data_IF_944815965198
#
_entry.id   IF_944815965198
#
_cell.length_a   1.000
_cell.length_b   1.000
_cell.length_c   1.000
_cell.angle_alpha   90.00
_cell.angle_beta   90.00
_cell.angle_gamma   90.00
#
_symmetry.space_group_name_H-M   'P 1'
#
loop_
_entity.id
_entity.type
_entity.pdbx_description
1 polymer ?
#
# COMPACT_ATOMS: atom_id res chain seq x y z
N UNK A 1 -33.54 -28.77 24.13
CA UNK A 1 -32.36 -29.08 24.09
C UNK A 1 -32.14 -29.16 22.98
N UNK A 2 -31.23 -28.58 22.11
CA UNK A 2 -30.46 -28.93 21.18
C UNK A 2 -28.66 -29.04 21.24
N UNK A 3 -28.26 -30.15 20.90
CA UNK A 3 -26.75 -30.35 20.93
C UNK A 3 -25.93 -29.77 19.74
N UNK A 4 -25.45 -28.68 19.42
CA UNK A 4 -25.04 -28.59 18.34
C UNK A 4 -23.64 -29.15 18.67
N UNK A 5 -23.03 -29.92 17.61
CA UNK A 5 -21.69 -30.86 17.26
C UNK A 5 -20.89 -30.21 17.39
N UNK A 6 -19.87 -30.45 18.25
CA UNK A 6 -18.49 -29.88 18.58
C UNK A 6 -17.40 -30.24 17.12
N UNK A 7 -17.45 -29.34 16.02
CA UNK A 7 -16.66 -29.91 14.93
C UNK A 7 -16.17 -28.23 14.56
N UNK A 8 -14.66 -28.09 14.49
CA UNK A 8 -13.62 -27.00 14.20
C UNK A 8 -12.33 -27.02 15.08
N UNK A 9 -11.92 -28.28 15.31
CA UNK A 9 -10.96 -27.65 16.26
C UNK A 9 -9.73 -27.61 15.28
N UNK A 10 -9.51 -26.20 14.42
CA UNK A 10 -8.63 -25.26 13.90
C UNK A 10 -6.61 -25.98 14.51
N UNK A 11 -6.28 -26.78 13.88
CA UNK A 11 -5.30 -27.12 14.17
C UNK A 11 -4.07 -26.18 14.48
N UNK A 12 -3.24 -26.22 15.10
CA UNK A 12 -1.82 -25.22 15.71
C UNK A 12 -0.94 -25.47 14.45
N UNK A 13 -1.17 -26.79 13.84
CA UNK A 13 0.00 -26.86 12.76
C UNK A 13 0.28 -25.79 11.23
N UNK A 14 -1.15 -25.16 11.70
CA UNK A 14 -0.80 -23.88 10.52
C UNK A 14 -0.29 -22.33 11.20
N UNK A 15 0.17 -21.98 12.53
CA UNK A 15 0.88 -20.94 12.80
C UNK A 15 2.46 -21.57 12.69
N UNK A 16 2.70 -22.97 12.18
CA UNK A 16 4.14 -23.19 11.99
C UNK A 16 4.65 -22.83 10.61
N UNK A 17 3.57 -23.47 9.90
CA UNK A 17 4.02 -23.94 8.08
C UNK A 17 3.63 -22.62 7.47
N UNK A 18 3.44 -21.58 7.69
CA UNK A 18 3.19 -20.00 7.13
C UNK A 18 4.51 -19.44 7.46
N UNK A 19 5.50 -19.98 8.07
CA UNK A 19 7.17 -18.94 8.61
C UNK A 19 7.11 -17.51 8.43
N UNK A 20 6.35 -17.08 9.32
CA UNK A 20 5.47 -15.52 9.20
C UNK A 20 6.34 -14.62 10.24
N UNK A 21 7.00 -15.60 11.23
CA UNK A 21 8.03 -14.18 12.24
C UNK A 21 8.47 -15.26 12.70
N UNK A 22 10.05 -14.45 12.78
CA UNK A 22 11.30 -14.82 13.82
C UNK A 22 10.96 -13.97 15.27
N UNK A 23 10.09 -14.70 16.17
CA UNK A 23 10.06 -14.22 17.27
C UNK A 23 11.41 -13.59 18.13
N UNK A 24 11.72 -12.29 18.17
CA UNK A 24 13.03 -12.19 19.06
C UNK A 24 12.49 -12.43 20.32
N UNK A 25 13.77 -13.12 20.84
CA UNK A 25 13.38 -14.00 22.14
C UNK A 25 13.87 -12.29 23.30
N UNK A 26 12.68 -12.32 24.32
CA UNK A 26 12.27 -10.67 24.99
C UNK A 26 13.80 -11.02 26.03
N UNK A 27 14.57 -9.86 25.45
CA UNK A 27 15.55 -9.59 26.70
C UNK A 27 15.10 -8.88 28.07
N UNK A 28 14.94 -9.93 29.08
CA UNK A 28 14.88 -9.36 30.56
C UNK A 28 15.79 -7.99 30.72
N UNK A 29 15.57 -6.61 30.98
CA UNK A 29 16.10 -5.96 31.89
C UNK A 29 16.08 -6.19 32.95
N UNK A 30 17.04 -6.33 34.11
CA UNK A 30 17.72 -6.25 35.10
C UNK A 30 18.16 -5.12 35.36
N UNK A 31 17.74 -4.06 36.08
CA UNK A 31 18.09 -2.89 36.71
C UNK A 31 18.78 -2.77 37.89
N UNK A 32 20.12 -2.25 38.23
CA UNK A 32 20.74 -2.11 38.79
C UNK A 32 21.38 -0.99 38.74
N UNK A 33 22.48 -0.13 40.06
CA UNK A 33 22.34 1.49 40.16
C UNK A 33 24.17 1.52 39.47
N UNK A 34 24.41 2.74 39.10
CA UNK A 34 25.57 3.18 37.99
C UNK A 34 26.20 4.21 39.32
N UNK A 35 27.63 4.51 38.39
CA UNK A 35 28.81 5.20 38.55
C UNK A 35 29.31 5.78 40.04
N UNK A 36 30.69 6.13 40.28
CA UNK A 36 31.41 6.92 39.74
C UNK A 36 32.87 6.83 39.22
N UNK A 37 33.85 7.39 37.91
CA UNK A 37 34.80 8.33 37.52
C UNK A 37 35.84 7.49 37.70
N UNK A 38 36.99 7.74 36.95
CA UNK A 38 37.59 9.12 36.40
C UNK A 38 38.52 8.64 35.27
N UNK A 39 38.65 9.67 34.97
CA UNK A 39 39.95 9.98 33.54
C UNK A 39 40.57 9.38 32.44
N UNK A 40 40.05 10.00 31.21
CA UNK A 40 41.48 9.80 29.97
C UNK A 40 42.65 8.75 29.91
N UNK A 41 42.47 8.36 28.19
CA UNK A 41 43.44 9.08 27.65
C UNK A 41 43.11 9.10 26.24
N UNK A 42 43.99 10.02 25.32
CA UNK A 42 43.97 10.09 23.72
C UNK A 42 44.16 8.52 23.10
N UNK A 43 43.68 8.57 22.27
CA UNK A 43 44.83 7.57 20.89
C UNK A 43 43.93 8.48 19.92
N UNK A 44 44.49 8.39 18.62
CA UNK A 44 44.40 8.81 17.34
C UNK A 44 44.02 7.80 16.27
N UNK A 45 42.84 7.42 15.43
CA UNK A 45 43.03 6.58 14.55
C UNK A 45 42.06 7.14 13.44
N UNK A 46 41.90 8.03 12.23
CA UNK A 46 42.18 7.37 11.04
C UNK A 46 40.49 6.79 10.56
N UNK A 47 40.24 7.62 9.62
CA UNK A 47 39.00 7.32 9.06
C UNK A 47 38.47 5.80 8.23
N UNK A 48 37.47 5.68 8.44
CA UNK A 48 36.51 4.64 7.41
C UNK A 48 35.20 6.03 7.32
N UNK A 49 35.28 5.70 6.22
CA UNK A 49 33.89 6.81 5.80
C UNK A 49 32.87 5.80 5.55
N UNK A 50 31.94 6.58 5.97
CA UNK A 50 30.36 5.36 5.99
C UNK A 50 29.76 6.93 5.55
N UNK A 51 29.05 6.35 4.00
CA UNK A 51 28.34 7.35 3.24
C UNK A 51 27.63 8.15 4.14
N UNK A 52 27.12 9.22 4.47
CA UNK A 52 26.08 10.18 5.00
C UNK A 52 25.49 9.95 3.66
N UNK A 53 24.16 9.71 4.01
CA UNK A 53 23.05 9.82 2.73
C UNK A 53 22.46 11.07 3.04
N UNK A 54 22.76 12.62 2.80
CA UNK A 54 22.21 13.43 2.69
C UNK A 54 20.74 13.34 1.63
N UNK A 55 19.98 13.55 2.87
CA UNK A 55 18.48 13.83 2.38
C UNK A 55 18.37 15.22 1.82
N UNK A 56 18.30 15.64 0.57
CA UNK A 56 17.85 17.22 0.13
C UNK A 56 16.32 17.16 0.60
N UNK A 57 16.21 18.56 0.93
CA UNK A 57 14.83 19.00 1.64
C UNK A 57 13.96 18.94 1.08
N UNK A 58 13.33 18.29 0.00
CA UNK A 58 12.08 18.53 -0.84
C UNK A 58 10.78 18.25 -0.24
N UNK A 59 10.46 20.03 -0.63
CA UNK A 59 9.09 20.35 0.22
C UNK A 59 8.94 20.30 1.64
N UNK A 60 9.91 20.91 2.34
CA UNK A 60 9.18 21.66 3.36
C UNK A 60 8.52 22.42 4.23
N UNK A 61 7.38 22.29 5.02
CA UNK A 61 6.33 23.34 5.05
C UNK A 61 7.18 24.83 5.51
N UNK A 62 6.38 25.64 5.58
CA UNK A 62 6.98 27.00 5.95
C UNK A 62 7.45 26.73 7.15
N UNK A 63 8.44 27.26 7.67
CA UNK A 63 8.97 27.53 9.49
C UNK A 63 8.51 29.22 9.81
N UNK A 64 8.05 28.73 10.70
CA UNK A 64 7.16 30.33 11.35
C UNK A 64 5.70 29.95 11.31
N UNK A 65 5.63 29.62 10.71
CA UNK A 65 3.81 29.41 10.21
C UNK A 65 3.04 28.67 11.98
N UNK A 66 1.93 29.55 12.07
CA UNK A 66 1.52 28.95 13.68
C UNK A 66 0.36 27.13 13.22
N UNK A 67 -0.08 26.30 13.91
CA UNK A 67 -0.46 25.30 13.37
C UNK A 67 -2.17 25.40 12.49
N UNK A 68 -2.69 26.53 12.82
CA UNK A 68 -4.05 26.53 11.87
C UNK A 68 -3.25 27.00 10.52
N UNK A 69 -2.39 27.94 10.16
CA UNK A 69 -1.54 28.49 8.75
C UNK A 69 -1.07 26.90 7.87
N UNK A 70 -0.26 26.34 8.99
CA UNK A 70 0.58 24.67 8.50
C UNK A 70 -1.27 24.15 8.01
N UNK A 71 -1.78 24.17 8.37
CA UNK A 71 -3.01 23.56 8.48
C UNK A 71 -3.94 23.76 6.53
N UNK A 72 -4.04 25.32 6.73
CA UNK A 72 -4.68 26.07 5.43
C UNK A 72 -3.53 25.75 4.14
N UNK A 73 -2.28 25.97 4.35
CA UNK A 73 -1.32 25.65 3.72
C UNK A 73 -1.68 24.01 3.10
N UNK A 74 -1.90 22.95 4.31
CA UNK A 74 -2.00 21.53 3.56
C UNK A 74 -2.71 21.87 2.86
N UNK A 75 -4.02 22.06 3.30
CA UNK A 75 -5.74 22.37 2.93
C UNK A 75 -5.81 22.80 0.91
N UNK A 76 -4.69 23.83 0.95
CA UNK A 76 -5.08 24.40 -0.52
C UNK A 76 -4.16 24.25 -1.26
N UNK A 77 -2.99 23.64 -0.64
CA UNK A 77 -1.81 23.35 -1.74
C UNK A 77 -2.37 21.93 -2.22
N UNK A 78 -2.63 20.74 -0.84
CA UNK A 78 -2.91 19.26 -0.98
C UNK A 78 -4.25 18.86 -1.19
N UNK A 79 -4.75 19.69 -0.74
CA UNK A 79 -6.70 19.03 -0.83
C UNK A 79 -7.12 18.43 0.82
N UNK A 80 -6.25 18.43 1.65
CA UNK A 80 -6.06 17.72 3.06
C UNK A 80 -5.93 18.66 4.10
N UNK A 81 -7.25 18.59 5.12
CA UNK A 81 -7.31 19.15 5.85
C UNK A 81 -6.81 18.14 6.92
N UNK A 82 -5.85 18.96 8.03
CA UNK A 82 -5.48 18.40 9.21
C UNK A 82 -6.86 18.05 10.07
N UNK A 83 -7.53 19.06 10.05
CA UNK A 83 -8.74 19.28 11.21
C UNK A 83 -9.93 17.90 11.45
N UNK A 84 -9.80 16.87 10.89
CA UNK A 84 -10.76 15.97 10.37
C UNK A 84 -10.52 15.22 12.12
N UNK A 85 -11.87 14.89 13.15
CA UNK A 85 -11.44 15.18 14.30
C UNK A 85 -11.36 13.42 15.00
N UNK A 86 -11.05 13.72 16.38
CA UNK A 86 -10.90 12.22 17.01
C UNK A 86 -12.15 11.28 17.30
N UNK A 87 -11.71 9.87 17.29
CA UNK A 87 -12.66 8.87 17.08
C UNK A 87 -11.89 7.25 17.49
N UNK A 88 -11.84 7.50 18.87
CA UNK A 88 -12.43 7.97 20.02
C UNK A 88 -11.08 8.13 21.31
N UNK A 89 -10.93 9.57 22.22
CA UNK A 89 -9.66 9.24 23.62
C UNK A 89 -8.46 8.67 23.36
N UNK A 90 -8.35 7.54 22.71
CA UNK A 90 -7.20 7.06 23.04
C UNK A 90 -5.83 7.07 22.07
N UNK A 91 -4.92 7.56 22.69
CA UNK A 91 -4.80 6.89 24.24
C UNK A 91 -3.22 7.57 24.67
N UNK A 92 -3.44 8.17 25.89
CA UNK A 92 -1.87 8.84 26.99
C UNK A 92 -1.06 9.79 25.98
N UNK A 93 -0.81 10.14 24.97
CA UNK A 93 -0.51 11.71 24.64
C UNK A 93 -1.05 11.97 22.88
N UNK A 94 -2.52 13.08 23.51
CA UNK A 94 -2.96 12.75 21.64
C UNK A 94 -1.91 13.64 20.93
N UNK A 95 -0.85 14.54 21.20
CA UNK A 95 0.20 15.43 20.54
C UNK A 95 0.98 15.01 19.22
N UNK A 96 0.93 13.42 18.93
CA UNK A 96 1.20 13.59 18.26
C UNK A 96 0.92 12.85 17.15
N UNK A 97 0.69 13.60 15.69
CA UNK A 97 -0.13 13.52 14.86
C UNK A 97 0.08 11.64 14.32
N UNK A 98 1.50 11.38 14.02
CA UNK A 98 2.22 9.93 12.97
C UNK A 98 1.38 9.15 13.92
N UNK A 99 0.77 8.96 15.23
CA UNK A 99 0.54 8.44 16.08
C UNK A 99 -1.05 7.61 15.38
N UNK A 100 -1.64 8.94 14.92
CA UNK A 100 -3.15 9.58 14.46
C UNK A 100 -3.31 8.77 12.83
N UNK A 101 -2.48 9.32 12.51
CA UNK A 101 -2.08 8.64 10.84
C UNK A 101 -1.53 7.00 10.39
N UNK A 102 -1.46 6.78 11.42
CA UNK A 102 -1.10 5.09 11.59
C UNK A 102 -2.00 4.49 12.26
N UNK A 103 -3.03 5.05 12.82
CA UNK A 103 -4.29 4.09 13.32
C UNK A 103 -5.00 4.81 12.81
N UNK A 104 -5.50 5.59 12.02
CA UNK A 104 -6.32 5.92 10.90
C UNK A 104 -6.00 4.59 9.44
N UNK A 105 -4.78 5.02 9.12
CA UNK A 105 -4.51 3.83 8.07
C UNK A 105 -4.46 2.57 8.71
N UNK A 106 -4.43 2.05 9.80
CA UNK A 106 -4.57 0.85 9.70
C UNK A 106 -5.92 0.07 10.10
N UNK A 107 -6.90 1.41 10.97
CA UNK A 107 -8.50 1.70 10.40
C UNK A 107 -9.25 1.11 9.28
N UNK A 108 -8.55 2.60 8.24
CA UNK A 108 -9.27 2.35 6.83
C UNK A 108 -8.94 0.64 6.04
N UNK A 109 -7.40 0.31 6.39
CA UNK A 109 -6.88 -1.07 6.13
C UNK A 109 -8.42 -2.35 6.54
N UNK A 110 -8.64 -2.01 7.86
CA UNK A 110 -9.86 -2.72 8.73
C UNK A 110 -10.92 -3.21 8.02
N UNK A 111 -11.74 -1.52 7.81
CA UNK A 111 -12.86 -1.43 7.37
C UNK A 111 -13.06 -1.79 5.69
N UNK A 112 -12.32 -1.03 5.24
CA UNK A 112 -12.36 -1.62 3.41
C UNK A 112 -12.22 -3.30 3.48
N UNK A 113 -11.62 -4.05 4.26
CA UNK A 113 -11.42 -5.14 3.90
C UNK A 113 -12.32 -6.40 4.80
N UNK A 114 -12.82 -5.48 5.64
CA UNK A 114 -14.15 -6.17 6.91
C UNK A 114 -13.73 -6.84 7.93
N UNK A 115 -12.89 -6.34 8.47
CA UNK A 115 -12.32 -7.24 9.51
C UNK A 115 -12.05 -6.39 10.77
N UNK A 116 -11.32 -6.97 11.81
CA UNK A 116 -11.37 -6.41 13.17
C UNK A 116 -12.56 -6.10 13.94
N UNK A 117 -12.84 -5.16 15.00
CA UNK A 117 -14.20 -4.69 15.75
C UNK A 117 -14.52 -3.44 15.43
N UNK A 118 -13.41 -2.82 15.18
CA UNK A 118 -13.89 -1.12 14.92
C UNK A 118 -14.43 -0.81 13.90
N UNK A 119 -15.13 -1.60 12.82
CA UNK A 119 -15.86 -1.02 12.02
C UNK A 119 -16.64 0.09 11.63
N UNK A 120 -16.46 1.02 13.16
CA UNK A 120 -17.38 2.26 12.37
C UNK A 120 -16.82 3.83 12.77
N UNK A 121 -15.32 3.24 12.80
CA UNK A 121 -14.68 4.78 12.90
C UNK A 121 -15.20 5.55 11.44
N UNK A 122 -14.81 4.79 10.32
CA UNK A 122 -14.80 5.80 9.46
C UNK A 122 -16.01 5.68 8.62
N UNK A 123 -16.85 6.45 8.72
CA UNK A 123 -18.15 6.27 7.65
C UNK A 123 -17.83 7.01 6.45
N UNK A 124 -18.19 6.29 5.72
CA UNK A 124 -18.62 6.89 4.30
C UNK A 124 -18.25 6.01 3.09
N UNK A 125 -17.41 4.86 3.64
CA UNK A 125 -17.01 3.95 2.54
C UNK A 125 -18.06 3.05 2.05
N UNK A 126 -17.44 2.38 0.87
CA UNK A 126 -18.74 1.56 0.53
C UNK A 126 -19.58 0.95 0.83
N UNK A 127 -21.09 0.62 -0.11
CA UNK A 127 -21.55 -0.72 0.73
C UNK A 127 -20.66 -1.85 1.07
N UNK A 128 -20.88 -2.79 2.08
CA UNK A 128 -20.51 -3.98 1.57
C UNK A 128 -21.19 -4.58 1.02
N UNK A 129 -19.45 -5.37 0.31
CA UNK A 129 -20.16 -6.83 -0.53
C UNK A 129 -21.36 -8.05 -0.29
N UNK A 130 -21.93 -8.27 -1.29
CA UNK A 130 -22.87 -9.13 -0.67
C UNK A 130 -22.26 -10.48 0.06
N UNK A 131 -22.53 -10.72 1.44
CA UNK A 131 -22.25 -12.11 2.18
C UNK A 131 -20.62 -12.12 2.86
N UNK A 132 -20.51 -10.11 3.01
CA UNK A 132 -19.27 -10.00 3.51
C UNK A 132 -19.10 -8.79 4.06
N UNK A 133 -18.07 -8.57 5.38
CA UNK A 133 -17.96 -7.21 5.85
C UNK A 133 -16.63 -6.24 4.89
N UNK A 134 -16.49 -6.99 4.09
CA UNK A 134 -15.38 -6.15 2.74
C UNK A 134 -16.48 -5.06 2.20
N UNK A 135 -15.88 -3.86 1.95
CA UNK A 135 -16.32 -2.66 1.25
C UNK A 135 -16.41 -3.12 -0.21
N UNK A 136 -17.39 -2.66 -1.03
CA UNK A 136 -17.01 -2.90 -2.12
C UNK A 136 -16.16 -1.19 -2.81
N UNK A 137 -15.07 -1.18 -3.02
CA UNK A 137 -14.01 -0.37 -3.22
C UNK A 137 -13.01 -0.64 -4.21
N UNK A 138 -11.85 0.45 -4.68
CA UNK A 138 -11.45 0.43 -6.05
C UNK A 138 -10.08 1.00 -5.10
N UNK A 139 -9.43 0.02 -4.82
CA UNK A 139 -7.67 0.29 -4.50
C UNK A 139 -7.20 0.69 -5.84
N UNK A 140 -6.59 2.13 -5.68
CA UNK A 140 -5.56 2.54 -7.29
C UNK A 140 -4.48 3.49 -6.51
N UNK A 141 -3.12 2.51 -6.50
CA UNK A 141 -2.18 2.93 -5.86
C UNK A 141 -1.64 3.68 -7.32
N UNK A 142 -0.98 4.97 -6.43
CA UNK A 142 0.09 5.25 -7.33
C UNK A 142 1.23 5.73 -6.94
N UNK A 143 2.60 5.61 -8.05
CA UNK A 143 4.09 5.86 -7.45
C UNK A 143 4.18 6.84 -8.46
N UNK A 144 5.49 7.67 -8.13
CA UNK A 144 5.96 8.31 -9.10
C UNK A 144 7.55 8.89 -9.45
N UNK A 145 8.31 8.27 -10.16
CA UNK A 145 9.74 8.04 -10.34
C UNK A 145 10.03 8.88 -11.52
N UNK A 146 11.92 9.70 -11.67
CA UNK A 146 12.17 10.40 -12.63
C UNK A 146 11.32 11.69 -13.24
N UNK A 147 11.07 12.22 -11.62
CA UNK A 147 10.38 13.34 -12.22
C UNK A 147 11.15 14.81 -12.40
N UNK A 148 11.16 15.01 -13.86
CA UNK A 148 11.69 16.59 -13.81
C UNK A 148 11.04 17.42 -13.46
N UNK A 149 11.37 18.20 -12.75
CA UNK A 149 10.76 19.88 -12.50
C UNK A 149 11.49 21.23 -12.97
N UNK A 150 10.49 22.33 -13.19
CA UNK A 150 11.05 23.41 -13.47
C UNK A 150 10.73 23.99 -12.19
N UNK A 151 11.56 24.72 -11.81
CA UNK A 151 12.05 25.59 -10.10
C UNK A 151 11.88 26.84 -10.76
N UNK A 152 11.16 27.91 -9.85
CA UNK A 152 11.54 29.37 -9.71
C UNK A 152 10.89 29.98 -8.71
N UNK A 153 11.55 31.25 -8.42
CA UNK A 153 11.60 31.57 -6.74
C UNK A 153 10.48 32.96 -7.22
N UNK A 154 9.64 32.91 -5.76
CA UNK A 154 8.72 33.57 -5.90
C UNK A 154 8.65 34.46 -4.29
N UNK A 155 8.85 35.49 -4.12
CA UNK A 155 8.87 36.47 -2.71
C UNK A 155 9.88 35.52 -1.79
N UNK A 156 11.18 34.98 -2.65
CA UNK A 156 12.29 34.01 -1.46
C UNK A 156 11.87 32.93 -1.57
N UNK A 157 10.90 32.20 -1.96
CA UNK A 157 10.62 30.65 -1.77
C UNK A 157 10.65 29.96 -3.37
N UNK A 158 11.53 28.93 -2.86
CA UNK A 158 11.61 28.12 -4.22
C UNK A 158 9.97 27.18 -4.45
N UNK A 159 9.69 27.57 -5.79
CA UNK A 159 8.25 26.90 -6.20
C UNK A 159 8.79 26.06 -7.47
N UNK A 160 7.32 25.04 -7.81
CA UNK A 160 8.18 24.93 -9.11
C UNK A 160 6.83 23.20 -8.97
N UNK A 161 7.13 23.52 -10.63
CA UNK A 161 6.10 21.86 -11.53
C UNK A 161 6.80 21.03 -12.06
N UNK A 162 6.33 19.86 -12.04
CA UNK A 162 6.71 18.36 -12.62
C UNK A 162 6.02 18.64 -14.27
N UNK A 163 7.66 18.63 -15.09
CA UNK A 163 7.13 19.12 -16.73
C UNK A 163 7.11 17.83 -17.10
N UNK A 164 8.20 16.68 -16.35
CA UNK A 164 7.99 15.17 -17.65
C UNK A 164 7.78 13.80 -15.93
N UNK A 165 8.06 13.22 -15.88
CA UNK A 165 8.10 11.99 -15.05
C UNK A 165 7.82 10.55 -15.49
N UNK A 166 7.87 9.67 -14.87
CA UNK A 166 7.35 8.47 -14.66
C UNK A 166 5.98 8.13 -13.59
N UNK A 167 5.07 7.67 -13.56
CA UNK A 167 3.91 7.23 -12.96
C UNK A 167 3.40 5.85 -13.11
N UNK A 168 3.91 5.14 -12.33
CA UNK A 168 3.07 3.82 -11.93
C UNK A 168 1.80 4.23 -11.37
N UNK A 169 1.08 3.22 -12.09
CA UNK A 169 -0.51 2.89 -11.15
C UNK A 169 -0.93 1.45 -11.63
N UNK A 170 -1.28 1.30 -10.28
CA UNK A 170 -1.57 -0.19 -9.67
C UNK A 170 -3.48 -0.65 -9.34
N UNK A 171 -4.20 -1.23 -9.66
CA UNK A 171 -5.25 -1.44 -9.38
C UNK A 171 -5.77 -2.79 -8.94
N UNK A 172 -6.60 -2.77 -7.64
CA UNK A 172 -7.20 -3.54 -7.06
C UNK A 172 -8.35 -3.62 -7.07
N UNK A 173 -9.31 -4.47 -6.99
CA UNK A 173 -11.07 -4.66 -6.92
C UNK A 173 -11.24 -5.52 -5.73
N UNK A 174 -12.15 -5.03 -4.71
CA UNK A 174 -12.42 -6.29 -3.50
C UNK A 174 -13.24 -6.73 -3.72
N UNK A 175 -14.09 -6.55 -4.89
CA UNK A 175 -15.13 -7.29 -5.26
C UNK A 175 -14.43 -8.41 -5.90
N UNK A 176 -13.31 -8.69 -6.46
CA UNK A 176 -12.43 -9.60 -7.47
C UNK A 176 -11.87 -10.27 -6.43
N UNK A 177 -11.32 -9.86 -5.15
CA UNK A 177 -11.05 -10.79 -4.04
C UNK A 177 -11.72 -11.79 -3.30
N UNK A 178 -13.09 -11.19 -3.26
CA UNK A 178 -14.44 -11.89 -2.87
C UNK A 178 -14.97 -12.54 -3.51
N UNK A 179 -14.76 -12.42 -4.89
CA UNK A 179 -15.77 -13.41 -5.87
C UNK A 179 -14.55 -14.45 -6.45
N UNK A 180 -13.23 -14.49 -6.32
CA UNK A 180 -12.31 -15.40 -5.77
C UNK A 180 -12.19 -16.16 -4.63
N UNK A 181 -11.97 -15.37 -3.90
CA UNK A 181 -12.24 -16.21 -2.37
C UNK A 181 -13.26 -17.03 -1.90
N UNK A 182 -14.02 -16.86 -2.57
CA UNK A 182 -15.30 -17.77 -2.53
C UNK A 182 -15.85 -18.60 -3.51
N UNK A 183 -14.86 -18.63 -4.44
CA UNK A 183 -14.60 -19.81 -5.68
C UNK A 183 -14.02 -20.81 -4.83
N UNK A 184 -14.86 -22.07 -5.77
CA UNK A 184 -14.20 -23.52 -5.18
C UNK A 184 -12.63 -23.65 -5.86
N UNK A 185 -12.37 -23.03 -6.58
CA UNK A 185 -11.41 -23.13 -7.86
C UNK A 185 -10.06 -22.03 -7.60
N UNK A 186 -9.29 -22.14 -7.16
CA UNK A 186 -8.05 -21.99 -6.71
C UNK A 186 -7.15 -20.96 -7.94
N UNK A 187 -6.82 -19.45 -8.71
CA UNK A 187 -6.62 -18.74 -9.09
C UNK A 187 -5.06 -19.47 -9.74
N UNK A 188 -4.91 -19.90 -10.89
CA UNK A 188 -3.53 -20.05 -11.45
C UNK A 188 -2.33 -18.84 -11.20
N UNK A 189 -3.02 -17.63 -11.05
CA UNK A 189 -2.27 -16.67 -10.82
C UNK A 189 -2.75 -15.74 -10.09
N UNK A 190 -2.62 -15.61 -8.56
CA UNK A 190 -3.80 -14.70 -7.90
C UNK A 190 -3.21 -13.17 -7.70
N UNK A 191 -1.43 -13.11 -8.16
CA UNK A 191 -1.23 -11.87 -8.43
C UNK A 191 -1.59 -10.67 -9.54
N UNK A 192 -2.52 -11.59 -10.46
CA UNK A 192 -3.49 -10.78 -11.68
C UNK A 192 -4.34 -10.38 -11.17
N UNK A 193 -4.66 -10.46 -10.35
CA UNK A 193 -5.62 -9.89 -9.69
C UNK A 193 -5.54 -8.06 -9.29
N UNK A 194 -3.96 -7.96 -9.25
CA UNK A 194 -3.51 -6.31 -8.91
C UNK A 194 -2.90 -5.86 -11.15
N UNK A 195 -4.27 -5.39 -11.35
CA UNK A 195 -3.31 -4.85 -12.77
C UNK A 195 -2.50 -3.45 -12.28
N UNK A 196 -1.34 -3.57 -13.58
CA UNK A 196 -0.77 -2.39 -13.55
C UNK A 196 -0.14 -1.69 -14.57
N UNK A 197 0.16 -0.39 -14.50
CA UNK A 197 0.49 0.26 -16.06
C UNK A 197 1.75 1.03 -15.81
N UNK A 198 2.68 1.29 -16.46
CA UNK A 198 3.43 2.43 -16.28
C UNK A 198 3.43 3.46 -17.62
N UNK A 199 3.46 4.48 -17.26
CA UNK A 199 3.24 5.45 -18.21
C UNK A 199 4.74 6.63 -18.18
N UNK A 200 5.31 6.90 -19.33
CA UNK A 200 6.20 7.97 -19.68
C UNK A 200 5.53 9.11 -20.25
N UNK A 201 5.25 10.15 -18.91
CA UNK A 201 4.68 11.19 -19.22
C UNK A 201 5.33 12.17 -19.46
N UNK A 202 4.90 13.21 -20.88
CA UNK A 202 5.74 14.32 -21.60
C UNK A 202 7.15 13.62 -21.46
N UNK A 203 7.74 12.24 -21.44
CA UNK A 203 8.80 11.37 -21.90
C UNK A 203 8.92 10.21 -22.99
N UNK A 204 10.01 10.02 -22.64
CA UNK A 204 10.22 8.77 -23.92
C UNK A 204 10.07 7.11 -23.29
N UNK A 205 9.59 6.26 -23.68
CA UNK A 205 9.82 5.30 -22.86
C UNK A 205 11.43 4.93 -22.46
N UNK A 206 11.82 4.23 -21.44
CA UNK A 206 13.26 3.52 -21.43
C UNK A 206 13.81 2.39 -22.64
N UNK A 207 15.13 2.53 -23.17
CA UNK A 207 15.29 1.85 -23.81
C UNK A 207 15.89 -0.04 -23.05
N UNK A 208 15.66 0.13 -22.24
CA UNK A 208 15.65 -0.97 -21.00
C UNK A 208 14.50 -1.21 -20.12
N UNK A 209 13.42 -1.21 -20.39
CA UNK A 209 12.18 -1.03 -19.73
C UNK A 209 12.18 -1.78 -18.63
N UNK A 210 12.08 -1.61 -17.37
CA UNK A 210 11.91 -2.51 -16.13
C UNK A 210 10.72 -2.81 -15.53
N UNK A 211 9.64 -2.13 -16.37
CA UNK A 211 8.82 -2.67 -15.52
C UNK A 211 7.82 -4.12 -15.89
N UNK A 212 7.69 -4.90 -14.73
CA UNK A 212 7.58 -6.51 -15.51
C UNK A 212 6.06 -6.69 -15.06
N UNK A 213 4.98 -6.00 -15.17
CA UNK A 213 3.89 -6.26 -14.93
C UNK A 213 2.89 -5.66 -16.38
N UNK A 214 3.85 -5.47 -17.50
CA UNK A 214 3.47 -4.96 -18.64
C UNK A 214 4.41 -4.35 -19.69
N UNK A 215 3.78 -3.45 -20.01
CA UNK A 215 4.81 -2.42 -21.14
C UNK A 215 4.71 -1.01 -20.82
N UNK A 216 5.66 -0.04 -20.46
CA UNK A 216 5.34 0.82 -20.37
C UNK A 216 5.00 1.39 -21.71
N UNK A 217 4.09 2.77 -21.71
CA UNK A 217 3.62 3.76 -22.51
C UNK A 217 3.65 5.17 -22.32
N UNK A 218 4.62 5.79 -23.33
CA UNK A 218 5.00 7.25 -23.48
C UNK A 218 3.40 7.78 -23.83
N UNK A 219 3.14 8.70 -23.15
CA UNK A 219 2.24 9.34 -23.31
C UNK A 219 1.92 11.17 -22.91
N UNK A 220 0.77 11.75 -22.90
CA UNK A 220 0.83 13.56 -22.73
C UNK A 220 0.44 13.05 -21.40
N UNK A 221 0.18 14.64 -20.31
CA UNK A 221 -0.25 14.43 -19.52
C UNK A 221 -1.80 14.57 -19.53
N UNK A 222 -2.32 14.88 -20.81
CA UNK A 222 -3.49 15.06 -20.77
C UNK A 222 -4.29 13.46 -20.94
N UNK A 223 -3.82 12.49 -21.85
CA UNK A 223 -3.68 11.04 -21.77
C UNK A 223 -3.91 10.65 -20.88
N UNK A 224 -2.73 10.76 -19.94
CA UNK A 224 -2.68 10.27 -18.35
C UNK A 224 -4.21 10.69 -17.34
N UNK A 225 -4.05 11.88 -17.39
CA UNK A 225 -5.54 12.16 -17.11
C UNK A 225 -7.39 11.70 -17.30
N UNK A 226 -7.26 11.49 -18.99
CA UNK A 226 -8.14 10.89 -19.70
C UNK A 226 -7.91 8.93 -19.13
N UNK A 227 -6.68 8.28 -18.47
CA UNK A 227 -7.05 6.88 -18.04
C UNK A 227 -7.16 7.27 -16.49
N UNK A 228 -7.21 8.11 -15.73
CA UNK A 228 -7.08 8.44 -14.67
C UNK A 228 -8.81 8.54 -14.23
N UNK A 229 -9.15 9.71 -14.87
CA UNK A 229 -10.38 9.89 -15.17
C UNK A 229 -11.44 8.39 -15.32
N UNK A 230 -11.04 7.78 -16.46
CA UNK A 230 -11.55 6.48 -16.66
C UNK A 230 -11.44 5.09 -15.38
N UNK A 231 -11.03 5.25 -14.66
CA UNK A 231 -10.34 4.13 -13.96
C UNK A 231 -11.86 4.81 -12.64
N UNK A 232 -12.18 5.75 -12.75
CA UNK A 232 -12.94 6.26 -11.76
C UNK A 232 -13.98 5.61 -11.74
N UNK A 233 -14.68 5.34 -13.07
CA UNK A 233 -15.53 4.56 -13.37
C UNK A 233 -15.97 3.23 -12.91
N UNK A 234 -16.85 3.31 -11.47
CA UNK A 234 -17.49 2.04 -10.77
C UNK A 234 -17.44 2.21 -8.91
N UNK A 235 -16.59 1.10 -8.02
CA UNK A 235 -16.57 1.30 -6.99
C UNK A 235 -16.23 2.45 -6.69
N UNK A 236 -16.06 2.54 -5.11
CA UNK A 236 -15.73 4.05 -4.58
C UNK A 236 -14.08 3.51 -4.61
N UNK A 237 -13.51 4.70 -4.71
CA UNK A 237 -11.71 4.78 -4.94
C UNK A 237 -11.35 4.93 -3.44
N UNK A 238 -10.51 4.06 -3.19
CA UNK A 238 -9.23 4.82 -2.07
C UNK A 238 -7.87 4.85 -2.84
N UNK A 239 -7.60 5.65 -2.67
CA UNK A 239 -6.32 6.23 -3.33
C UNK A 239 -5.14 5.21 -2.21
N UNK A 240 -4.03 4.58 -2.90
CA UNK A 240 -2.87 4.01 -1.92
C UNK A 240 -1.62 4.53 -2.76
N UNK A 241 -0.48 4.66 -1.65
CA UNK A 241 0.62 5.17 -1.78
C UNK A 241 1.28 4.25 -0.83
N UNK A 242 2.45 4.38 -0.86
CA UNK A 242 3.96 4.86 -0.33
C UNK A 242 4.56 5.86 0.33
N UNK A 243 4.49 6.25 1.00
CA UNK A 243 4.94 7.64 1.60
C UNK A 243 4.60 8.93 0.72
N UNK A 244 3.30 8.92 0.03
CA UNK A 244 3.25 9.33 -1.25
C UNK A 244 3.08 10.78 -1.67
N UNK A 245 3.79 11.84 -0.92
CA UNK A 245 3.29 13.12 -1.30
C UNK A 245 4.12 13.47 -2.37
N UNK A 246 5.62 13.39 -2.85
CA UNK A 246 5.91 13.24 -4.29
C UNK A 246 5.18 12.97 -4.99
N UNK A 247 4.49 12.17 -5.08
CA UNK A 247 3.64 11.55 -6.04
C UNK A 247 2.36 12.36 -6.31
N UNK A 248 1.94 12.47 -5.17
CA UNK A 248 0.05 13.33 -5.33
C UNK A 248 0.50 14.81 -5.60
N UNK A 249 1.99 15.05 -6.00
CA UNK A 249 2.34 16.49 -6.00
C UNK A 249 2.71 15.98 -7.66
N UNK A 250 3.28 15.40 -8.27
CA UNK A 250 3.83 14.92 -9.52
C UNK A 250 1.95 14.53 -10.01
N UNK A 251 0.92 13.65 -9.55
CA UNK A 251 -0.16 14.09 -10.20
C UNK A 251 -1.16 15.44 -10.25
N UNK A 252 -0.47 16.13 -9.22
CA UNK A 252 -1.49 17.55 -9.00
C UNK A 252 -1.05 18.18 -10.42
N UNK A 253 0.40 18.24 -10.50
CA UNK A 253 1.16 19.24 -11.66
C UNK A 253 0.65 18.70 -13.38
N UNK A 254 0.29 17.01 -13.65
CA UNK A 254 -0.36 16.77 -14.90
C UNK A 254 -1.76 16.70 -14.70
N UNK A 255 -2.76 17.47 -14.09
CA UNK A 255 -4.02 18.00 -13.51
C UNK A 255 -4.40 15.74 -14.21
N UNK A 256 -3.96 15.10 -13.17
CA UNK A 256 -4.61 14.02 -13.49
C UNK A 256 -4.80 13.53 -11.75
N UNK A 257 -5.23 14.23 -11.09
CA UNK A 257 -5.55 13.94 -9.66
C UNK A 257 -7.19 12.95 -9.59
N UNK A 258 -7.02 12.24 -8.67
CA UNK A 258 -8.53 11.32 -8.41
C UNK A 258 -9.01 12.20 -7.49
N UNK A 259 -10.78 11.55 -7.15
CA UNK A 259 -11.70 11.81 -6.48
C UNK A 259 -11.84 10.56 -5.68
N UNK A 260 -10.52 10.13 -5.08
CA UNK A 260 -10.42 8.97 -3.81
C UNK A 260 -11.25 9.57 -2.64
N UNK A 261 -11.86 8.61 -2.02
CA UNK A 261 -12.65 9.04 -0.86
C UNK A 261 -11.73 9.53 0.33
N UNK A 262 -10.19 8.25 0.31
CA UNK A 262 -9.38 8.47 1.01
C UNK A 262 -8.26 8.19 0.34
N UNK A 263 -7.06 8.25 1.43
CA UNK A 263 -5.56 8.01 0.68
C UNK A 263 -5.18 7.14 1.72
N UNK A 264 -4.61 5.79 1.85
CA UNK A 264 -3.99 5.12 2.58
C UNK A 264 -2.64 5.03 2.68
N UNK A 265 -2.02 5.95 2.88
CA UNK A 265 -0.73 5.72 2.95
C UNK A 265 -0.02 4.33 3.78
N UNK A 266 0.84 3.02 2.90
CA UNK A 266 1.32 1.79 3.09
C UNK A 266 2.47 1.69 3.90
N UNK A 267 3.02 2.70 4.11
CA UNK A 267 3.79 2.70 4.88
C UNK A 267 3.68 3.62 6.71
N UNK A 268 2.25 4.11 6.59
CA UNK A 268 1.90 4.48 8.05
C UNK A 268 0.91 3.20 8.41
N UNK A 269 0.41 2.60 7.57
CA UNK A 269 -0.58 1.07 7.94
C UNK A 269 0.34 0.02 8.28
N UNK A 270 1.29 -0.16 8.03
CA UNK A 270 2.85 -1.35 8.23
C UNK A 270 2.88 -0.96 10.19
N UNK A 271 3.16 0.02 10.69
CA UNK A 271 3.25 0.39 12.04
C UNK A 271 2.63 -0.71 12.88
N UNK A 272 1.30 -0.45 12.90
CA UNK A 272 0.36 -1.54 14.41
C UNK A 272 0.73 -2.80 13.85
N UNK A 273 0.55 -2.92 12.68
CA UNK A 273 0.41 -4.77 12.51
C UNK A 273 1.83 -5.11 13.00
N UNK A 274 2.67 -4.38 12.11
CA UNK A 274 4.60 -5.16 12.56
C UNK A 274 5.19 -4.58 13.78
N UNK A 275 4.12 -3.55 14.57
CA UNK A 275 5.07 -2.81 15.90
C UNK A 275 6.40 -2.68 15.51
N UNK A 276 6.19 -1.97 14.39
CA UNK A 276 7.54 -1.16 13.97
C UNK A 276 7.48 0.05 14.60
N UNK A 277 9.06 0.16 15.16
CA UNK A 277 9.31 1.85 15.49
C UNK A 277 9.99 2.62 14.85
N UNK A 278 10.58 2.30 13.32
CA UNK A 278 11.21 3.27 12.30
C UNK A 278 9.88 2.63 10.97
N UNK A 279 10.03 3.81 10.35
CA UNK A 279 9.55 3.53 8.95
C UNK A 279 10.32 2.36 8.23
N UNK A 280 9.55 1.09 7.55
CA UNK A 280 10.83 0.36 6.50
C UNK A 280 10.25 1.01 5.25
N UNK A 281 11.37 0.73 4.33
CA UNK A 281 11.04 0.63 2.89
C UNK A 281 10.53 -0.14 2.47
N UNK A 282 9.64 0.37 0.82
CA UNK A 282 9.08 -0.78 0.67
C UNK A 282 9.80 -2.11 0.11
N UNK A 283 11.37 -2.54 -0.25
CA UNK A 283 11.74 -3.26 -0.45
C UNK A 283 12.36 -4.19 0.92
N UNK A 284 12.17 -3.17 2.22
CA UNK A 284 12.17 -3.72 3.74
C UNK A 284 10.83 -4.92 3.38
N UNK A 285 9.72 -4.46 3.09
CA UNK A 285 8.50 -4.74 3.31
C UNK A 285 8.54 -6.36 2.58
N UNK A 286 9.09 -5.98 1.66
CA UNK A 286 9.29 -7.33 0.43
C UNK A 286 9.57 -8.27 1.10
N UNK A 287 11.25 -8.23 1.88
CA UNK A 287 11.90 -9.23 2.35
C UNK A 287 10.89 -9.83 3.73
N UNK A 288 10.73 -8.97 4.32
CA UNK A 288 9.94 -9.64 5.78
C UNK A 288 8.90 -10.27 5.46
N UNK A 289 7.42 -10.22 4.39
CA UNK A 289 6.62 -10.84 3.88
C UNK A 289 6.94 -12.01 3.47
N UNK A 290 8.14 -11.96 2.81
CA UNK A 290 8.29 -12.95 1.50
C UNK A 290 7.97 -12.89 -0.05
N UNK A 291 7.92 -11.63 -0.19
CA UNK A 291 6.89 -11.26 -1.25
C UNK A 291 8.60 -11.35 -2.28
N UNK A 292 8.11 -12.07 -3.24
CA UNK A 292 8.98 -12.15 -4.92
C UNK A 292 8.81 -10.67 -5.06
N UNK A 293 9.93 -9.95 -5.52
CA UNK A 293 10.09 -8.65 -6.29
C UNK A 293 11.65 -8.30 -6.46
N UNK A 294 11.75 -7.30 -7.61
CA UNK A 294 12.93 -6.93 -8.68
C UNK A 294 12.41 -5.86 -8.85
N UNK A 295 13.32 -5.09 -9.57
CA UNK A 295 13.68 -3.56 -10.24
C UNK A 295 12.53 -2.85 -9.73
N UNK A 296 12.76 -2.47 -8.57
CA UNK A 296 12.21 -1.06 -7.68
C UNK A 296 13.27 0.18 -8.35
N UNK A 297 12.47 0.97 -8.22
CA UNK A 297 12.97 2.14 -8.67
C UNK A 297 12.36 2.30 -10.46
N UNK A 298 11.28 1.31 -10.63
CA UNK A 298 10.15 1.32 -11.60
C UNK A 298 8.98 1.91 -10.87
N UNK A 299 8.15 2.73 -11.00
CA UNK A 299 7.02 3.27 -10.52
C UNK A 299 5.73 2.12 -10.72
N UNK A 300 5.74 1.60 -11.83
CA UNK A 300 4.98 0.76 -12.36
C UNK A 300 5.19 -0.78 -11.13
N UNK A 301 6.10 -1.10 -11.22
CA UNK A 301 6.83 -2.02 -10.04
C UNK A 301 6.34 -1.81 -8.89
N UNK A 302 6.53 -0.36 -8.32
CA UNK A 302 6.74 -0.36 -7.23
C UNK A 302 5.20 0.23 -6.45
N UNK A 303 4.45 0.32 -7.42
CA UNK A 303 2.86 0.91 -7.08
C UNK A 303 2.35 -0.81 -7.10
N UNK A 304 2.67 -1.93 -7.83
CA UNK A 304 2.04 -2.94 -7.73
C UNK A 304 2.94 -3.65 -6.46
N UNK A 305 3.73 -3.77 -6.12
CA UNK A 305 4.69 -4.63 -4.47
C UNK A 305 3.79 -3.32 -3.46
N UNK A 306 3.55 -2.20 -3.92
CA UNK A 306 3.03 -1.87 -2.86
C UNK A 306 1.87 -2.41 -2.16
N UNK A 307 0.71 -2.45 -3.33
CA UNK A 307 -0.22 -3.22 -3.03
C UNK A 307 -0.09 -4.68 -2.78
N UNK A 308 0.99 -5.58 -3.17
CA UNK A 308 1.12 -6.57 -2.20
C UNK A 308 1.46 -6.44 -0.44
N UNK A 309 2.16 -5.13 -0.68
CA UNK A 309 2.44 -5.32 0.72
C UNK A 309 1.74 -4.62 1.84
N UNK A 310 0.41 -3.78 1.31
CA UNK A 310 -0.90 -3.97 1.85
C UNK A 310 -1.77 -4.95 2.16
N UNK A 311 -1.80 -5.97 1.04
CA UNK A 311 -2.37 -7.05 1.20
C UNK A 311 -1.54 -8.03 2.33
N UNK A 312 -0.71 -8.41 2.52
CA UNK A 312 0.70 -8.96 3.38
C UNK A 312 0.29 -8.10 4.97
N UNK A 313 0.14 -6.61 4.85
CA UNK A 313 0.36 -5.67 5.93
C UNK A 313 -1.04 -6.68 6.88
N UNK A 314 -2.36 -6.48 5.83
CA UNK A 314 -4.35 -7.03 6.02
C UNK A 314 -3.68 -8.04 6.63
N UNK A 315 -3.42 -8.99 6.04
CA UNK A 315 -3.43 -10.22 6.68
C UNK A 315 -2.82 -10.19 8.21
N UNK A 316 -1.57 -10.03 8.42
CA UNK A 316 -1.29 -9.95 9.27
C UNK A 316 -1.57 -9.34 10.96
N UNK A 317 -2.32 -8.02 10.30
CA UNK A 317 -3.07 -7.84 11.35
C UNK A 317 -4.53 -8.29 11.11
N UNK A 318 -5.16 -8.87 10.51
CA UNK A 318 -6.51 -9.75 10.43
C UNK A 318 -6.00 -10.84 11.35
N UNK A 319 -4.80 -11.80 11.34
CA UNK A 319 -4.20 -12.86 12.31
C UNK A 319 -4.37 -12.61 13.76
N UNK A 320 -3.54 -11.36 14.12
CA UNK A 320 -3.43 -10.59 15.04
C UNK A 320 -4.73 -10.46 16.00
N UNK A 321 -6.10 -10.23 15.24
CA UNK A 321 -7.30 -9.54 15.58
C UNK A 321 -8.05 -11.19 15.88
N UNK A 322 -7.63 -11.85 14.70
CA UNK A 322 -8.34 -13.35 15.20
C UNK A 322 -7.62 -14.19 16.13
N UNK A 323 -6.75 -14.03 16.45
CA UNK A 323 -6.47 -14.22 17.86
C UNK A 323 -7.18 -13.86 19.08
N UNK A 324 -8.37 -12.98 19.05
CA UNK A 324 -9.08 -12.63 19.67
C UNK A 324 -10.52 -12.83 19.29
N UNK A 325 -10.50 -12.80 18.06
CA UNK A 325 -11.89 -13.27 17.13
C UNK A 325 -12.41 -14.15 16.69
N UNK A 326 -13.37 -15.54 16.98
CA UNK A 326 -13.51 -16.67 16.65
C UNK A 326 -13.41 -16.82 14.80
N UNK A 327 -13.43 -15.86 13.83
CA UNK A 327 -13.47 -15.62 12.72
C UNK A 327 -12.64 -15.35 11.94
N UNK A 328 -11.55 -16.41 10.73
CA UNK A 328 -10.82 -15.80 9.94
C UNK A 328 -11.07 -15.39 8.17
N UNK A 329 -11.05 -13.83 8.34
CA UNK A 329 -11.84 -13.83 7.10
C UNK A 329 -11.57 -14.55 5.84
N UNK A 330 -12.38 -14.93 4.86
CA UNK A 330 -12.29 -15.86 4.16
C UNK A 330 -11.75 -15.22 2.66
N UNK A 331 -11.27 -14.22 3.04
CA UNK A 331 -10.12 -13.29 1.85
C UNK A 331 -8.61 -13.55 1.86
N UNK A 332 -8.12 -14.05 3.61
CA UNK A 332 -7.03 -14.10 3.96
C UNK A 332 -5.58 -15.03 3.14
N UNK A 333 -6.26 -16.16 2.99
CA UNK A 333 -5.38 -17.50 2.31
C UNK A 333 -4.85 -16.29 0.85
N UNK A 334 -6.33 -16.03 0.05
CA UNK A 334 -6.22 -15.10 -0.59
C UNK A 334 -5.20 -13.90 -1.21
N UNK A 335 -5.51 -13.00 0.00
CA UNK A 335 -4.61 -12.06 0.23
C UNK A 335 -2.99 -12.70 0.50
N UNK A 336 -2.72 -13.74 0.76
CA UNK A 336 -1.20 -13.85 1.09
C UNK A 336 -0.67 -14.50 -0.04
N UNK A 337 -1.63 -15.68 -0.76
CA UNK A 337 -1.17 -15.81 -2.18
C UNK A 337 -0.83 -14.81 -3.49
N UNK A 338 -2.00 -13.24 -2.99
CA UNK A 338 -1.80 -12.30 -4.15
C UNK A 338 -0.08 -12.01 -3.71
N UNK A 339 -0.22 -11.42 -2.38
CA UNK A 339 1.26 -10.92 -2.05
C UNK A 339 2.56 -11.80 -2.43
N UNK A 340 2.40 -12.83 -2.25
CA UNK A 340 3.48 -13.95 -2.68
C UNK A 340 3.43 -14.57 -3.75
N UNK A 341 2.41 -13.66 -5.01
CA UNK A 341 2.62 -14.89 -5.88
C UNK A 341 4.27 -14.47 -7.12
N UNK A 342 4.48 -15.43 -7.79
CA UNK A 342 5.94 -15.15 -8.66
C UNK A 342 5.41 -14.13 -9.20
N UNK A 343 6.80 -13.27 -9.62
CA UNK A 343 6.91 -12.25 -10.61
C UNK A 343 6.15 -12.94 -12.28
N UNK A 344 5.50 -12.60 -12.72
CA UNK A 344 5.54 -12.69 -14.06
C UNK A 344 6.65 -13.00 -14.55
N UNK A 345 7.06 -14.36 -15.35
CA UNK A 345 8.38 -14.70 -16.40
C UNK A 345 7.10 -14.05 -18.00
N UNK A 346 7.55 -12.76 -18.17
CA UNK A 346 7.47 -12.22 -19.60
C UNK A 346 7.72 -13.49 -20.72
N UNK A 347 6.01 -13.75 -21.28
CA UNK A 347 6.35 -13.89 -22.53
C UNK A 347 5.74 -13.09 -23.61
N UNK A 348 6.95 -12.19 -23.97
CA UNK A 348 6.97 -11.09 -24.87
C UNK A 348 5.81 -11.01 -25.82
N UNK A 349 5.25 -12.01 -25.88
CA UNK A 349 3.90 -12.33 -26.75
C UNK A 349 2.92 -12.27 -26.30
N UNK A 350 2.84 -12.20 -24.93
CA UNK A 350 1.47 -12.59 -24.10
C UNK A 350 0.80 -11.01 -23.78
N UNK A 351 1.60 -9.71 -24.80
CA UNK A 351 1.18 -8.52 -24.00
C UNK A 351 -0.11 -8.36 -24.63
N UNK A 352 -1.24 -7.87 -23.62
CA UNK A 352 -2.00 -7.24 -24.03
C UNK A 352 -2.53 -5.88 -23.97
N UNK A 353 -2.65 -5.30 -25.13
CA UNK A 353 -2.86 -3.89 -24.77
C UNK A 353 -3.76 -3.56 -23.30
N UNK A 354 -3.88 -1.90 -23.07
CA UNK A 354 -4.67 -1.59 -22.33
C UNK A 354 -6.11 -1.68 -22.30
N UNK A 355 -6.83 -2.64 -22.08
CA UNK A 355 -8.40 -2.98 -21.79
C UNK A 355 -8.94 -2.99 -20.45
N UNK A 356 -9.62 -1.57 -20.15
CA UNK A 356 -10.35 -1.31 -18.75
C UNK A 356 -11.48 -2.68 -18.74
N UNK A 357 -12.22 -2.78 -19.61
CA UNK A 357 -13.17 -3.73 -19.63
C UNK A 357 -12.43 -5.45 -19.37
N UNK A 358 -11.23 -5.59 -19.62
CA UNK A 358 -10.41 -6.83 -19.16
C UNK A 358 -10.91 -7.42 -17.79
N UNK A 359 -12.19 -8.45 -17.82
CA UNK A 359 -12.41 -9.45 -16.88
C UNK A 359 -10.74 -9.87 -16.16
N UNK A 360 -10.58 -9.41 -15.01
CA UNK A 360 -9.16 -10.44 -14.54
C UNK A 360 -9.46 -11.83 -13.84
N UNK A 361 -10.56 -12.19 -13.93
CA UNK A 361 -11.16 -13.99 -13.33
C UNK A 361 -10.56 -13.96 -14.75
N UNK A 362 -10.33 -15.64 -14.68
CA UNK A 362 -10.07 -16.62 -15.52
C UNK A 362 -10.91 -16.61 -16.30
N UNK A 363 -10.35 -16.37 -17.64
CA UNK A 363 -11.50 -16.57 -18.73
C UNK A 363 -12.40 -18.13 -18.60
N UNK A 364 -13.73 -17.95 -18.37
CA UNK A 364 -14.31 -19.40 -18.18
C UNK A 364 -13.84 -20.35 -18.98
N UNK A 365 -12.81 -21.78 -18.58
CA UNK A 365 -12.76 -22.52 -19.61
C UNK A 365 -14.02 -22.86 -19.92
N UNK A 366 -14.16 -23.18 -21.61
CA UNK A 366 -15.80 -23.62 -22.39
C UNK A 366 -15.04 -25.56 -21.95
N UNK A 367 -16.15 -25.84 -20.51
CA UNK A 367 -15.84 -27.39 -20.64
C UNK A 367 -16.12 -27.88 -21.87
N UNK A 368 -15.46 -28.65 -22.38
CA UNK A 368 -16.37 -29.49 -23.75
C UNK A 368 -16.98 -30.17 -23.06
N UNK A 369 -18.63 -29.89 -23.82
CA UNK A 369 -19.71 -30.43 -23.54
C UNK A 369 -19.18 -32.01 -23.42
N UNK A 370 -19.93 -32.93 -22.07
CA UNK A 370 -19.95 -34.23 -22.18
C UNK A 370 -21.12 -34.82 -22.68
N UNK A 371 -20.44 -34.71 -23.86
CA UNK A 371 -21.74 -35.37 -24.83
C UNK A 371 -22.93 -36.57 -24.31
N UNK A 372 -24.07 -36.57 -24.10
CA UNK A 372 -25.12 -37.83 -23.34
C UNK A 372 -24.24 -38.64 -24.02
N UNK A 373 -23.85 -39.52 -23.09
CA UNK A 373 -23.99 -41.16 -23.28
C UNK A 373 -25.50 -41.75 -22.77
N UNK A 374 -26.33 -42.59 -24.01
CA UNK A 374 -27.15 -43.18 -23.88
C UNK A 374 -27.32 -44.60 -24.01
#
# INVERSE_FOLDING_TARGET
>A
MIEVSSRLAVSPALFSRAGLIRVPARRSYSAKRQRPSKTSTLRTAQSLGGDEYEYEEGSRIPKGLSYAEKLAFVEDDYGWSLKVPYSKELYHNPVDERLVRRVRATGFLRESLGYGEHRHIIMGLGRPLLRSCMRDVRFICIDADRVKKEVWEIDGRKTGRTLSGHIGVSVLDTKNILDVALSPLDPPYPGRLIQSYQYCVESEVPKEDGFLFGKSESISALELKKKMDHLHHGPQIVGVVYSGRRDLLAMKDFGATMQQKFWLDVCYASYIPLRATSPYSLGHLMREFGIPHDNLHSPGNDAHFTLRAMLAIAAVDALQEAQHLQDVPHWLDLALKIARSPIPTIDPQSSTSWDPNRDPRPAKRKTPYLGQWT
#
